data_IF_266200306841
#
_entry.id   IF_266200306841
#
_cell.length_a   1.000
_cell.length_b   1.000
_cell.length_c   1.000
_cell.angle_alpha   90.00
_cell.angle_beta   90.00
_cell.angle_gamma   90.00
#
_symmetry.space_group_name_H-M   'P 1'
#
loop_
_entity.id
_entity.type
_entity.pdbx_description
1 polymer ?
#
# COMPACT_ATOMS: atom_id res chain seq x y z
N UNK A 1 16.60 19.18 -1.00
CA UNK A 1 15.24 18.76 -0.78
C UNK A 1 14.83 17.68 -1.90
N UNK A 2 15.89 17.09 -2.40
CA UNK A 2 15.34 15.93 -3.10
C UNK A 2 15.15 14.92 -3.19
N UNK A 3 15.30 14.65 -1.95
CA UNK A 3 14.92 12.96 -1.46
C UNK A 3 13.60 13.54 -1.90
N UNK A 4 12.66 13.97 -2.47
CA UNK A 4 11.82 13.29 -3.08
C UNK A 4 11.95 11.91 -4.11
N UNK A 5 11.35 11.27 -3.85
CA UNK A 5 11.21 10.15 -4.56
C UNK A 5 12.30 9.31 -4.45
N UNK A 6 12.60 9.30 -3.20
CA UNK A 6 14.00 8.40 -2.82
C UNK A 6 13.55 7.43 -1.90
N UNK A 7 12.45 7.22 -1.57
CA UNK A 7 12.40 6.19 -0.34
C UNK A 7 11.97 4.73 -1.09
N UNK A 8 12.13 3.57 -0.46
CA UNK A 8 11.12 2.42 -0.44
C UNK A 8 10.02 2.20 0.36
N UNK A 9 9.00 1.75 -0.37
CA UNK A 9 7.85 1.41 0.58
C UNK A 9 7.56 -0.14 -0.14
N UNK A 10 6.59 -0.52 1.13
CA UNK A 10 6.23 -1.75 0.54
C UNK A 10 4.82 -1.11 0.37
N UNK A 11 3.87 -1.70 -0.43
CA UNK A 11 2.05 -1.70 -0.45
C UNK A 11 1.87 -2.83 0.12
N UNK A 12 0.88 -3.71 0.81
CA UNK A 12 0.22 -4.86 1.16
C UNK A 12 -1.32 -4.63 0.68
N UNK A 13 -1.40 -5.46 -0.28
CA UNK A 13 -2.64 -5.16 -1.24
C UNK A 13 -3.39 -6.78 -0.08
N UNK A 14 -4.15 -6.51 0.43
CA UNK A 14 -5.79 -7.29 0.97
C UNK A 14 -6.30 -8.19 0.03
N UNK A 15 -6.34 -9.62 -0.34
CA UNK A 15 -7.19 -10.37 -0.53
C UNK A 15 -7.97 -11.25 0.51
N UNK A 16 -9.52 -11.40 0.31
CA UNK A 16 -9.98 -12.61 0.67
C UNK A 16 -11.15 -13.20 0.06
N UNK A 17 -10.70 -14.40 0.01
CA UNK A 17 -11.16 -15.38 -1.17
C UNK A 17 -12.45 -15.92 -0.43
N UNK A 18 -13.47 -15.45 -1.72
CA UNK A 18 -14.68 -15.58 -1.67
C UNK A 18 -14.83 -17.50 -1.28
N UNK A 19 -14.68 -18.16 -1.70
CA UNK A 19 -14.47 -19.34 -1.75
C UNK A 19 -14.33 -20.07 -0.79
N UNK A 20 -13.21 -19.80 -0.13
CA UNK A 20 -12.62 -19.92 1.38
C UNK A 20 -12.83 -19.59 2.46
N UNK A 21 -12.96 -18.46 2.17
CA UNK A 21 -12.75 -17.15 3.25
C UNK A 21 -10.88 -16.72 3.71
N UNK A 22 -10.24 -17.80 2.82
CA UNK A 22 -8.73 -17.32 3.31
C UNK A 22 -8.35 -16.02 3.02
N UNK A 23 -7.98 -15.02 3.78
CA UNK A 23 -7.25 -13.63 4.45
C UNK A 23 -6.18 -13.52 3.58
N UNK A 24 -5.47 -13.10 2.90
CA UNK A 24 -4.09 -12.51 2.54
C UNK A 24 -3.77 -11.37 2.25
N UNK A 25 -2.02 -11.06 2.71
CA UNK A 25 -1.88 -9.77 2.04
C UNK A 25 -0.57 -10.16 0.96
N UNK A 26 -0.84 -9.67 -0.11
CA UNK A 26 0.17 -9.24 -1.26
C UNK A 26 1.48 -8.24 -1.30
N UNK A 27 2.46 -8.41 -1.08
CA UNK A 27 3.27 -7.20 -0.77
C UNK A 27 3.72 -7.17 -2.29
N UNK A 28 4.28 -5.68 -2.55
CA UNK A 28 4.94 -4.96 -3.45
C UNK A 28 5.54 -4.09 -2.99
N UNK A 29 6.86 -4.46 -3.12
CA UNK A 29 8.07 -3.36 -2.60
C UNK A 29 8.10 -2.39 -3.91
N UNK A 30 8.24 -0.93 -3.54
CA UNK A 30 8.11 0.23 -4.53
C UNK A 30 9.57 1.45 -4.01
N UNK A 31 10.58 1.14 -5.03
CA UNK A 31 11.70 2.20 -4.81
C UNK A 31 11.41 3.79 -5.60
N UNK A 32 12.09 4.53 -5.05
CA UNK A 32 12.41 6.06 -5.18
C UNK A 32 10.73 5.97 -5.35
N UNK A 33 10.11 6.45 -4.24
CA UNK A 33 9.04 6.85 -4.23
C UNK A 33 8.65 8.01 -2.85
N UNK A 34 8.40 8.75 -2.78
CA UNK A 34 7.99 10.57 -2.28
C UNK A 34 6.94 9.73 -0.89
N UNK A 35 7.49 9.54 0.12
CA UNK A 35 6.63 9.93 0.97
C UNK A 35 7.13 10.99 2.65
N UNK A 36 6.11 11.63 2.31
CA UNK A 36 5.80 12.65 3.23
C UNK A 36 5.31 12.27 4.87
N UNK A 37 5.85 12.28 6.01
CA UNK A 37 4.78 11.83 7.09
C UNK A 37 4.98 13.42 8.29
N UNK A 38 4.13 13.29 8.44
CA UNK A 38 3.59 14.69 9.85
C UNK A 38 5.09 14.63 10.81
N UNK A 39 5.38 15.46 11.29
CA UNK A 39 6.41 15.21 11.99
C UNK A 39 5.95 14.58 13.23
N UNK A 40 4.64 14.87 13.44
CA UNK A 40 3.96 14.27 15.02
C UNK A 40 3.26 12.67 14.50
N UNK A 41 3.60 12.46 13.21
CA UNK A 41 3.29 11.33 12.73
C UNK A 41 3.33 9.89 13.80
N UNK A 42 4.24 9.88 14.85
CA UNK A 42 4.43 8.93 15.48
C UNK A 42 3.43 8.70 16.56
N UNK A 43 4.00 10.18 16.95
CA UNK A 43 2.54 10.32 18.30
C UNK A 43 1.28 10.46 18.35
N UNK A 44 0.86 10.64 16.41
CA UNK A 44 -0.14 11.05 16.41
C UNK A 44 -1.32 9.19 16.26
N UNK A 45 -0.14 8.16 16.26
CA UNK A 45 -0.47 7.09 15.92
C UNK A 45 -1.16 6.30 17.53
N UNK A 46 -0.52 6.81 18.56
CA UNK A 46 -0.90 6.82 19.70
C UNK A 46 -2.49 7.40 20.62
N UNK A 47 -2.45 8.58 19.81
CA UNK A 47 -3.65 9.44 20.30
C UNK A 47 -5.15 8.99 19.79
N UNK A 48 -5.78 9.47 20.04
CA UNK A 48 -7.26 9.42 19.44
C UNK A 48 -7.74 10.48 17.66
N UNK A 49 -6.12 10.58 17.28
CA UNK A 49 -6.43 11.11 16.28
C UNK A 49 -6.61 10.62 15.05
N UNK A 50 -7.85 11.41 14.33
CA UNK A 50 -8.37 10.92 12.76
C UNK A 50 -8.04 11.70 11.97
N UNK A 51 -6.90 12.29 11.85
CA UNK A 51 -6.15 13.15 10.39
C UNK A 51 -5.21 11.84 10.11
N UNK A 52 -4.72 12.18 8.95
CA UNK A 52 -4.14 11.19 7.99
C UNK A 52 -2.75 11.99 8.21
N UNK A 53 -1.29 10.78 8.48
CA UNK A 53 -0.29 11.17 8.87
C UNK A 53 0.71 11.10 7.45
N UNK A 54 0.39 10.20 6.72
CA UNK A 54 1.59 9.94 5.74
C UNK A 54 0.47 10.44 4.22
N UNK A 55 1.54 10.87 3.39
CA UNK A 55 1.14 11.33 1.88
C UNK A 55 2.30 10.75 1.01
N UNK A 56 2.18 9.30 0.17
CA UNK A 56 2.56 8.85 -0.81
C UNK A 56 2.31 9.40 -2.12
N UNK A 57 3.50 9.39 -2.88
CA UNK A 57 3.29 9.85 -4.08
C UNK A 57 3.73 8.96 -4.76
N UNK A 58 3.32 8.06 -6.06
CA UNK A 58 3.80 6.66 -6.36
C UNK A 58 3.74 7.32 -8.19
N UNK A 59 4.66 7.41 -8.89
CA UNK A 59 5.13 7.76 -10.27
C UNK A 59 4.51 6.78 -10.81
N UNK A 60 4.10 6.42 -11.81
CA UNK A 60 3.59 5.23 -13.19
C UNK A 60 4.24 6.03 -14.05
N UNK A 61 4.30 5.09 -15.28
CA UNK A 61 4.55 4.90 -16.70
C UNK A 61 3.35 4.29 -17.42
N UNK A 62 3.12 4.12 -18.59
CA UNK A 62 2.14 3.76 -19.56
C UNK A 62 1.66 4.73 -20.17
N UNK A 63 1.11 4.20 -21.74
CA UNK A 63 0.19 5.03 -22.82
C UNK A 63 -0.45 4.38 -22.13
N UNK A 64 -0.64 3.07 -22.43
CA UNK A 64 -1.92 1.86 -22.61
C UNK A 64 -2.67 1.67 -21.39
N UNK A 65 -1.04 1.64 -20.80
CA UNK A 65 -1.77 0.64 -19.20
C UNK A 65 -0.79 1.27 -17.92
N UNK A 66 -1.72 1.48 -16.81
CA UNK A 66 -0.64 2.51 -15.53
C UNK A 66 0.26 0.90 -15.32
N UNK A 67 1.51 1.25 -15.31
CA UNK A 67 2.80 0.70 -14.67
C UNK A 67 3.07 1.27 -13.80
N UNK A 68 3.64 0.60 -12.62
CA UNK A 68 3.97 1.22 -11.16
C UNK A 68 5.37 0.17 -11.12
N UNK A 69 6.14 0.45 -11.39
CA UNK A 69 7.30 -0.47 -10.72
C UNK A 69 7.38 -1.57 -11.79
N UNK A 70 6.78 -1.31 -12.65
CA UNK A 70 6.69 -2.66 -13.98
C UNK A 70 5.50 -3.71 -13.18
N UNK A 71 4.97 -3.05 -12.44
CA UNK A 71 3.36 -3.55 -12.22
C UNK A 71 2.43 -3.55 -12.54
N UNK A 72 1.39 -3.84 -13.58
CA UNK A 72 0.27 -2.83 -14.15
C UNK A 72 -0.98 -2.91 -12.39
N UNK A 73 -1.30 -1.88 -12.90
CA UNK A 73 -2.16 -0.93 -11.61
C UNK A 73 -3.28 -1.32 -12.33
N UNK A 74 -3.79 -1.57 -11.36
CA UNK A 74 -5.69 -2.21 -11.46
C UNK A 74 -6.67 -1.66 -10.32
N UNK A 75 -8.05 -0.72 -10.66
CA UNK A 75 -8.43 -0.54 -10.26
C UNK A 75 -9.06 -1.64 -9.10
N UNK A 76 -9.51 -1.33 -8.25
CA UNK A 76 -9.60 -2.40 -6.39
C UNK A 76 -10.84 -3.86 -6.97
N UNK A 77 -11.71 -3.42 -7.50
CA UNK A 77 -12.29 -4.35 -8.09
C UNK A 77 -11.92 -5.46 -8.92
N UNK A 78 -11.63 -4.90 -10.55
CA UNK A 78 -11.07 -5.53 -11.40
C UNK A 78 -9.54 -6.21 -11.08
N UNK A 79 -9.30 -6.01 -9.68
CA UNK A 79 -7.75 -6.56 -9.34
C UNK A 79 -8.37 -7.52 -8.52
N UNK A 80 -8.95 -7.67 -7.76
CA UNK A 80 -9.93 -8.52 -7.32
C UNK A 80 -10.52 -9.77 -7.55
N UNK A 81 -10.87 -9.55 -8.62
CA UNK A 81 -11.74 -9.90 -9.88
C UNK A 81 -10.41 -11.51 -10.02
N UNK A 82 -9.23 -11.14 -10.21
CA UNK A 82 -8.63 -11.86 -10.92
C UNK A 82 -8.17 -13.24 -10.20
N UNK A 83 -7.56 -14.05 -10.60
CA UNK A 83 -7.22 -15.88 -10.66
C UNK A 83 -5.99 -15.14 -9.34
N UNK A 84 -5.98 -16.08 -8.44
CA UNK A 84 -4.79 -16.26 -7.18
C UNK A 84 -3.45 -15.70 -7.90
N UNK A 85 -2.89 -16.19 -8.92
CA UNK A 85 -1.47 -16.18 -9.50
C UNK A 85 -1.63 -14.95 -9.88
N UNK A 86 -2.36 -14.27 -10.40
CA UNK A 86 -2.34 -13.00 -10.89
C UNK A 86 -2.28 -11.68 -9.86
N UNK A 87 -2.97 -11.98 -8.50
CA UNK A 87 -3.12 -11.21 -7.76
C UNK A 87 -1.36 -10.75 -7.47
N UNK A 88 -0.31 -11.70 -7.40
CA UNK A 88 0.91 -10.74 -6.91
C UNK A 88 1.79 -10.54 -8.41
N UNK A 89 1.05 -10.26 -9.62
CA UNK A 89 1.47 -9.84 -10.75
C UNK A 89 0.66 -8.58 -11.17
N UNK A 90 0.21 -8.04 -9.79
CA UNK A 90 -0.24 -6.93 -10.53
C UNK A 90 -0.78 -6.33 -9.08
N UNK A 91 -0.81 -4.85 -9.03
CA UNK A 91 -0.89 -3.82 -7.91
C UNK A 91 -2.16 -3.13 -7.98
N UNK A 92 -3.45 -2.59 -6.53
CA UNK A 92 -4.35 -1.62 -6.87
C UNK A 92 -3.77 -1.47 -5.31
N UNK A 93 -4.61 0.19 -5.49
CA UNK A 93 -4.41 0.49 -4.33
C UNK A 93 -6.21 0.71 -3.63
N UNK A 94 -6.20 0.86 -2.23
CA UNK A 94 -7.73 0.83 -2.08
C UNK A 94 -7.61 0.64 -0.17
N UNK A 95 -8.77 1.22 0.46
CA UNK A 95 -8.58 1.43 1.72
C UNK A 95 -8.39 0.20 3.00
N UNK A 96 -8.97 -0.90 2.05
CA UNK A 96 -8.41 -1.84 2.65
C UNK A 96 -6.73 -2.61 2.47
N UNK A 97 -5.99 -1.67 2.04
CA UNK A 97 -4.94 -1.86 2.34
C UNK A 97 -4.07 -1.22 3.11
N UNK A 98 -2.75 -1.49 3.09
CA UNK A 98 -1.72 -0.07 3.88
C UNK A 98 -0.17 -0.89 3.49
N UNK A 99 0.26 0.73 3.82
CA UNK A 99 1.57 0.38 3.42
C UNK A 99 2.77 0.75 4.54
N UNK A 100 4.10 0.62 4.55
CA UNK A 100 5.23 0.83 5.66
C UNK A 100 6.45 1.18 4.40
N UNK A 101 7.22 2.01 5.35
CA UNK A 101 8.42 2.56 5.19
C UNK A 101 9.44 1.17 5.37
N UNK A 102 10.18 0.71 4.14
CA UNK A 102 11.00 0.22 4.28
C UNK A 102 10.79 -1.39 2.98
N UNK A 103 11.15 -2.48 2.74
CA UNK A 103 11.02 -3.08 2.43
C UNK A 103 10.99 -4.43 2.66
N UNK A 104 9.61 -5.23 2.91
CA UNK A 104 9.38 -6.82 3.30
C UNK A 104 9.36 -7.69 2.85
N UNK A 105 10.80 -8.65 2.88
CA UNK A 105 11.00 -10.21 1.92
C UNK A 105 10.70 -11.30 2.70
N UNK A 106 9.18 -11.16 3.15
CA UNK A 106 8.63 -12.35 3.90
C UNK A 106 7.55 -12.65 3.03
N UNK A 107 7.31 -12.60 1.67
CA UNK A 107 5.97 -12.79 0.63
C UNK A 107 4.96 -12.46 0.92
N UNK A 108 4.08 -13.07 0.52
CA UNK A 108 2.62 -13.12 0.50
C UNK A 108 2.61 -14.25 2.32
N UNK A 109 1.79 -13.02 3.05
CA UNK A 109 1.09 -13.70 4.17
C UNK A 109 -0.04 -13.93 4.62
N UNK A 110 -0.21 -14.51 5.53
CA UNK A 110 -1.32 -15.24 6.06
C UNK A 110 -2.00 -14.09 6.60
N UNK A 111 -3.11 -13.88 6.85
CA UNK A 111 -3.70 -13.12 7.66
C UNK A 111 -4.41 -13.81 9.44
N UNK A 112 -4.50 -14.94 9.07
CA UNK A 112 -5.01 -15.24 10.46
C UNK A 112 -3.96 -15.81 11.05
N UNK A 113 -2.10 -16.23 10.86
CA UNK A 113 -0.82 -16.32 11.29
C UNK A 113 -0.75 -15.55 12.12
N UNK A 114 -1.07 -14.07 12.47
CA UNK A 114 -1.39 -13.29 13.03
C UNK A 114 -2.32 -13.08 13.97
N UNK A 115 -2.50 -13.56 15.72
CA UNK A 115 -3.50 -13.26 16.41
C UNK A 115 -4.54 -12.18 16.30
N UNK A 116 -4.69 -10.94 15.83
CA UNK A 116 -5.30 -9.69 15.66
C UNK A 116 -5.35 -9.32 14.46
N UNK A 117 -4.45 -10.32 13.07
CA UNK A 117 -4.12 -9.54 12.03
C UNK A 117 -2.98 -9.09 11.72
N UNK A 118 -2.41 -9.47 10.38
CA UNK A 118 -1.38 -8.71 10.35
C UNK A 118 -1.03 -7.63 9.91
N UNK A 119 -2.12 -6.72 9.69
CA UNK A 119 -1.73 -5.38 9.64
C UNK A 119 -1.91 -4.48 11.49
N UNK A 120 -2.64 -5.38 12.27
CA UNK A 120 -2.64 -5.06 13.59
C UNK A 120 -1.43 -4.98 13.84
N UNK A 121 -0.45 -6.57 13.48
CA UNK A 121 0.55 -6.91 14.12
C UNK A 121 2.09 -6.00 13.71
N UNK A 122 2.02 -5.79 12.64
CA UNK A 122 2.65 -4.58 11.79
C UNK A 122 2.82 -3.06 12.19
N UNK A 123 1.35 -2.69 12.41
CA UNK A 123 0.88 -1.19 12.68
C UNK A 123 1.70 -1.45 14.73
N UNK A 124 1.21 -2.24 15.00
CA UNK A 124 2.16 -2.58 16.72
C UNK A 124 3.34 -2.67 16.91
N UNK A 125 3.61 -3.42 15.87
CA UNK A 125 5.81 -3.32 15.50
C UNK A 125 6.41 -2.55 15.26
N UNK A 126 5.82 -1.81 14.20
CA UNK A 126 6.90 -0.60 13.52
C UNK A 126 6.03 0.61 13.56
N UNK A 127 7.17 1.39 13.35
CA UNK A 127 6.38 2.90 13.61
C UNK A 127 6.10 3.66 12.08
N UNK A 128 6.71 3.67 10.63
CA UNK A 128 6.24 3.65 10.32
C UNK A 128 5.08 3.07 9.17
N UNK A 129 4.24 2.44 9.54
CA UNK A 129 2.86 1.82 9.14
C UNK A 129 1.52 2.44 8.62
N UNK A 130 1.14 2.60 7.67
CA UNK A 130 -0.17 3.67 7.50
C UNK A 130 -1.05 2.57 7.22
N UNK A 131 -2.53 2.60 7.20
CA UNK A 131 -3.42 2.19 6.59
C UNK A 131 -3.96 3.35 5.63
N UNK A 132 -3.92 2.68 4.52
CA UNK A 132 -4.70 3.94 3.09
C UNK A 132 -6.21 4.00 3.95
N UNK A 133 -5.97 5.62 3.80
CA UNK A 133 -7.34 6.12 3.53
C UNK A 133 -7.63 7.01 2.37
N UNK A 134 -7.30 7.19 1.89
CA UNK A 134 -8.03 7.59 0.30
C UNK A 134 -6.80 7.71 -0.77
N UNK A 135 -7.39 7.28 -1.51
CA UNK A 135 -6.30 6.97 -3.32
C UNK A 135 -7.00 8.15 -3.93
N UNK A 136 -6.25 8.61 -4.35
CA UNK A 136 -6.34 10.03 -6.36
C UNK A 136 -5.58 9.49 -7.08
N UNK A 137 -5.95 9.46 -8.29
CA UNK A 137 -5.22 9.13 -9.09
C UNK A 137 -5.98 7.79 -10.02
N UNK A 138 -5.43 7.39 -11.34
CA UNK A 138 -4.34 8.33 -11.81
C UNK A 138 -4.33 9.18 -12.26
N UNK A 139 -3.59 10.47 -12.10
CA UNK A 139 -3.25 11.31 -12.63
C UNK A 139 -2.38 11.56 -13.79
N UNK A 140 -2.59 12.17 -14.32
CA UNK A 140 -2.50 12.24 -16.03
C UNK A 140 -1.14 13.22 -16.58
N UNK A 141 -1.43 14.34 -15.70
CA UNK A 141 -0.85 15.81 -16.19
C UNK A 141 0.60 15.36 -15.76
N UNK A 142 1.17 15.15 -14.25
CA UNK A 142 1.74 14.47 -14.19
C UNK A 142 1.62 13.00 -14.11
N UNK A 143 2.19 11.75 -14.11
CA UNK A 143 1.93 10.79 -13.99
C UNK A 143 2.12 10.16 -12.71
N UNK A 144 0.90 10.41 -12.25
CA UNK A 144 1.30 9.54 -10.53
C UNK A 144 -0.10 9.10 -9.72
N UNK A 145 -0.08 8.63 -8.69
CA UNK A 145 -0.92 8.63 -7.65
C UNK A 145 -0.53 9.17 -6.60
N UNK A 146 -1.61 9.71 -5.74
CA UNK A 146 -1.35 10.38 -4.07
C UNK A 146 -2.16 8.87 -3.20
N UNK A 147 -1.18 8.77 -2.26
CA UNK A 147 -2.19 8.06 -1.34
C UNK A 147 -1.72 8.36 -0.32
N UNK A 148 -3.44 8.40 0.54
CA UNK A 148 -3.37 9.32 1.98
C UNK A 148 -3.35 8.03 2.95
N UNK A 149 -2.59 8.15 4.38
CA UNK A 149 -3.28 7.08 5.04
C UNK A 149 -2.60 7.48 6.66
N UNK A 150 -3.15 6.87 7.37
CA UNK A 150 -2.72 7.51 8.69
C UNK A 150 -2.37 5.80 9.60
#
# INVERSE_FOLDING_TARGET
MSHIYSKTVTVFNFYESATSGEAIWIPHTLKNIHLDTDRGAIIKKYGADSTDNAELHIPYVGADETLIAGLPWMPPKAWKAQTNDLLSQSITFSTDDFFMLGEWDGGTVNDEDYRDGFYHYMNTMKDFVFKITSVGGPYTAIPHFEILGK
#
